data_IF_784362521935
#
_entry.id   IF_784362521935
#
_cell.length_a   1.000
_cell.length_b   1.000
_cell.length_c   1.000
_cell.angle_alpha   90.00
_cell.angle_beta   90.00
_cell.angle_gamma   90.00
#
_symmetry.space_group_name_H-M   'P 1'
#
loop_
_entity.id
_entity.type
_entity.pdbx_description
1 polymer ?
#
# COMPACT_ATOMS: atom_id res chain seq x y z
N UNK A 1 -14.61 -20.19 58.07
CA UNK A 1 -15.92 -20.88 58.77
C UNK A 1 -16.77 -21.58 57.29
N UNK A 2 -16.55 -22.61 56.89
CA UNK A 2 -17.08 -24.05 57.53
C UNK A 2 -18.17 -24.71 56.91
N UNK A 3 -18.65 -25.38 56.08
CA UNK A 3 -18.16 -26.45 56.51
C UNK A 3 -19.12 -27.64 55.28
N UNK A 4 -18.62 -28.73 54.75
CA UNK A 4 -19.07 -30.57 55.00
C UNK A 4 -20.81 -30.64 53.99
N UNK A 5 -21.26 -31.59 53.04
CA UNK A 5 -20.55 -32.60 52.20
C UNK A 5 -21.89 -33.44 51.89
N UNK A 6 -22.00 -34.41 51.21
CA UNK A 6 -22.51 -35.30 50.98
C UNK A 6 -22.90 -35.55 49.43
N UNK A 7 -21.77 -36.56 48.63
CA UNK A 7 -21.83 -38.21 48.28
C UNK A 7 -22.58 -38.71 48.13
N UNK A 8 -22.51 -39.33 46.94
CA UNK A 8 -23.33 -40.67 47.01
C UNK A 8 -23.21 -41.20 45.19
N UNK A 9 -22.24 -41.48 44.65
CA UNK A 9 -21.97 -42.62 43.98
C UNK A 9 -22.99 -44.02 43.57
N UNK A 10 -22.91 -44.45 42.40
CA UNK A 10 -23.34 -45.85 41.67
C UNK A 10 -23.06 -45.98 40.23
N UNK A 11 -22.20 -45.86 39.93
CA UNK A 11 -21.36 -47.80 39.29
C UNK A 11 -22.44 -48.31 38.12
N UNK A 12 -21.99 -48.14 37.08
CA UNK A 12 -22.47 -48.88 35.90
C UNK A 12 -20.81 -49.58 35.31
N UNK A 13 -20.94 -51.35 35.26
CA UNK A 13 -19.81 -52.03 35.34
C UNK A 13 -19.50 -52.09 33.87
N UNK A 14 -17.90 -52.05 33.31
CA UNK A 14 -17.16 -52.55 32.30
C UNK A 14 -17.63 -53.99 32.60
N UNK A 15 -18.02 -54.57 31.46
CA UNK A 15 -18.35 -56.44 31.05
C UNK A 15 -16.88 -56.63 29.90
N UNK A 16 -15.68 -56.89 30.46
CA UNK A 16 -15.33 -58.28 30.08
C UNK A 16 -15.59 -59.48 29.26
N UNK A 17 -15.46 -59.48 27.91
CA UNK A 17 -15.11 -60.99 27.29
C UNK A 17 -14.17 -61.56 27.27
N UNK A 18 -14.37 -62.18 28.20
CA UNK A 18 -12.84 -63.36 27.74
C UNK A 18 -12.97 -64.22 27.44
N UNK A 19 -12.25 -64.84 26.24
CA UNK A 19 -11.97 -66.19 25.62
C UNK A 19 -11.13 -67.16 25.88
N UNK A 20 -10.96 -67.61 26.69
CA UNK A 20 -10.66 -68.99 26.41
C UNK A 20 -9.15 -69.37 26.05
N UNK A 21 -8.31 -70.16 27.02
CA UNK A 21 -6.87 -70.94 26.79
C UNK A 21 -7.09 -72.26 26.03
N UNK A 22 -7.06 -72.75 25.22
CA UNK A 22 -6.70 -73.83 24.57
C UNK A 22 -5.35 -74.37 24.92
N UNK A 23 -4.92 -75.21 25.25
CA UNK A 23 -3.98 -75.57 25.58
C UNK A 23 -2.93 -76.31 24.38
N UNK A 24 -1.40 -77.07 24.99
CA UNK A 24 -0.97 -77.81 24.46
C UNK A 24 0.12 -77.47 23.41
N UNK A 25 1.51 -77.33 23.97
CA UNK A 25 2.74 -77.94 23.55
C UNK A 25 2.78 -79.15 22.35
N UNK A 26 3.05 -79.21 21.04
CA UNK A 26 4.01 -80.23 20.77
C UNK A 26 5.27 -79.48 19.88
N UNK A 27 6.64 -79.40 19.76
CA UNK A 27 7.47 -79.71 18.83
C UNK A 27 8.27 -78.88 18.23
N UNK A 28 8.95 -78.15 18.49
CA UNK A 28 10.11 -77.69 17.94
C UNK A 28 10.60 -78.22 16.63
N UNK A 29 10.44 -76.40 15.44
CA UNK A 29 11.38 -76.65 14.09
C UNK A 29 11.90 -75.13 13.98
N UNK A 30 13.08 -74.92 14.44
CA UNK A 30 14.35 -74.50 13.85
C UNK A 30 13.95 -72.95 13.05
N UNK A 31 14.77 -71.65 13.65
CA UNK A 31 15.23 -71.10 12.77
C UNK A 31 15.33 -70.63 11.89
N UNK A 32 14.99 -69.62 11.26
CA UNK A 32 15.08 -68.68 10.11
C UNK A 32 14.85 -66.82 10.38
N UNK A 33 15.82 -66.93 10.79
CA UNK A 33 16.17 -65.18 11.09
C UNK A 33 17.14 -64.91 9.38
N UNK A 34 16.40 -63.65 8.84
CA UNK A 34 16.87 -62.81 8.13
C UNK A 34 16.70 -62.30 7.21
N UNK A 35 16.30 -60.74 6.73
CA UNK A 35 16.15 -59.59 5.92
C UNK A 35 14.94 -59.58 5.45
N UNK A 36 13.83 -58.68 6.01
CA UNK A 36 13.36 -57.57 5.38
C UNK A 36 13.88 -56.40 5.18
N UNK A 37 14.68 -56.53 4.10
CA UNK A 37 15.00 -54.94 3.82
C UNK A 37 13.84 -54.21 3.51
N UNK A 38 13.14 -53.24 3.89
CA UNK A 38 12.84 -51.95 4.32
C UNK A 38 14.03 -50.94 3.61
N UNK A 39 13.34 -51.14 1.92
CA UNK A 39 13.84 -50.20 1.39
C UNK A 39 13.23 -48.61 1.66
N UNK A 40 13.76 -47.92 2.36
CA UNK A 40 13.68 -46.42 2.72
C UNK A 40 14.09 -46.12 1.54
N UNK A 41 13.41 -46.13 0.38
CA UNK A 41 13.90 -44.72 -0.78
C UNK A 41 13.60 -43.39 0.06
N UNK A 42 14.61 -42.60 0.51
CA UNK A 42 14.96 -41.29 0.74
C UNK A 42 14.74 -40.32 -0.48
N UNK A 43 13.66 -39.61 -0.38
CA UNK A 43 13.26 -38.61 -1.38
C UNK A 43 14.45 -37.72 -1.85
N UNK A 44 15.48 -37.67 -2.52
CA UNK A 44 16.28 -36.76 -3.29
C UNK A 44 15.77 -35.42 -2.77
N UNK A 45 16.43 -35.03 -1.70
CA UNK A 45 15.89 -33.67 -1.54
C UNK A 45 17.00 -32.89 -2.29
N UNK A 46 15.97 -32.23 -3.43
CA UNK A 46 16.92 -31.12 -4.65
C UNK A 46 16.51 -29.79 -3.49
N UNK A 47 17.59 -29.34 -2.64
CA UNK A 47 17.07 -28.62 -1.65
C UNK A 47 17.68 -27.10 -2.41
N UNK A 48 17.09 -26.20 -3.11
CA UNK A 48 16.98 -24.92 -2.58
C UNK A 48 17.84 -23.58 -2.64
N UNK A 49 17.89 -23.58 -3.68
CA UNK A 49 18.80 -22.61 -4.24
C UNK A 49 18.49 -21.12 -3.80
N UNK A 50 16.81 -21.89 -4.49
CA UNK A 50 16.15 -20.13 -4.21
C UNK A 50 15.93 -19.67 -2.70
N UNK A 51 15.58 -20.73 -1.89
CA UNK A 51 15.43 -20.33 0.01
C UNK A 51 17.27 -19.93 -0.29
N UNK A 52 17.97 -20.34 -0.07
CA UNK A 52 19.35 -19.73 0.23
C UNK A 52 19.70 -18.32 -0.17
N UNK A 53 19.27 -17.87 -1.65
CA UNK A 53 18.95 -16.46 -1.79
C UNK A 53 18.07 -15.54 -0.66
N UNK A 54 16.93 -16.43 -0.70
CA UNK A 54 16.32 -15.41 0.60
C UNK A 54 16.12 -14.94 1.85
N UNK A 55 17.31 -16.00 2.13
CA UNK A 55 17.85 -16.25 3.43
C UNK A 55 19.21 -15.31 3.65
N UNK A 56 19.74 -14.43 2.57
CA UNK A 56 21.15 -13.55 2.58
C UNK A 56 20.55 -12.21 3.37
N UNK A 57 21.67 -11.72 3.79
CA UNK A 57 21.24 -10.71 4.72
C UNK A 57 21.34 -9.22 3.66
N UNK A 58 21.54 -9.59 2.92
CA UNK A 58 21.60 -8.15 1.62
C UNK A 58 20.10 -8.40 0.94
N UNK A 59 19.44 -9.91 0.74
CA UNK A 59 18.44 -9.55 0.78
C UNK A 59 17.37 -9.15 1.57
N UNK A 60 17.44 -9.39 2.65
CA UNK A 60 16.59 -8.94 3.77
C UNK A 60 16.49 -7.39 3.64
N UNK A 61 17.73 -7.27 3.67
CA UNK A 61 18.11 -5.11 3.19
C UNK A 61 17.25 -4.72 1.95
N UNK A 62 17.08 -5.46 1.34
CA UNK A 62 16.23 -4.99 -0.22
C UNK A 62 14.95 -5.12 -0.01
N UNK A 63 14.37 -6.05 0.93
CA UNK A 63 12.82 -6.31 1.18
C UNK A 63 12.77 -5.70 2.07
N UNK A 64 13.31 -4.96 3.11
CA UNK A 64 13.41 -3.74 4.20
C UNK A 64 13.23 -2.50 3.41
N UNK A 65 13.96 -2.13 2.44
CA UNK A 65 13.47 -0.88 1.80
C UNK A 65 12.88 -1.31 1.11
N UNK A 66 12.39 -2.07 0.14
CA UNK A 66 11.02 -2.03 -0.60
C UNK A 66 10.01 -1.68 0.56
N UNK A 67 10.04 -2.48 1.01
CA UNK A 67 9.18 -2.64 2.11
C UNK A 67 8.27 -1.23 2.78
N UNK A 68 9.44 -0.65 3.01
CA UNK A 68 9.46 1.15 3.79
C UNK A 68 8.81 1.87 2.73
N UNK A 69 8.93 1.89 1.61
CA UNK A 69 8.71 2.99 0.38
C UNK A 69 7.36 2.50 -0.33
N UNK A 70 6.96 0.84 0.10
CA UNK A 70 5.54 0.86 -0.47
C UNK A 70 4.37 1.70 -0.25
N UNK A 71 3.63 2.22 -1.42
CA UNK A 71 2.04 3.16 -1.11
C UNK A 71 1.62 2.03 -0.09
N UNK A 72 0.46 3.05 0.56
CA UNK A 72 -0.20 2.50 1.57
C UNK A 72 -1.36 1.55 1.42
N UNK A 73 -1.80 1.89 -0.11
CA UNK A 73 -2.59 1.21 -0.66
C UNK A 73 -2.43 -0.45 -1.83
N UNK A 74 -0.78 -0.39 -1.51
CA UNK A 74 -0.56 -1.86 -1.72
C UNK A 74 -1.18 -2.95 -1.14
N UNK A 75 -1.63 -4.21 -1.87
CA UNK A 75 -2.44 -5.26 -1.23
C UNK A 75 -1.49 -6.27 -1.49
N UNK A 76 -0.30 -6.40 -2.37
CA UNK A 76 0.91 -7.46 -2.16
C UNK A 76 1.74 -6.94 -3.17
N UNK A 77 2.87 -7.30 -2.92
CA UNK A 77 4.51 -6.96 -4.07
C UNK A 77 4.98 -8.12 -4.23
N UNK A 78 5.74 -8.05 -5.01
CA UNK A 78 6.86 -8.99 -5.55
C UNK A 78 8.22 -8.40 -5.89
N UNK A 79 9.62 -8.53 -5.62
CA UNK A 79 10.80 -7.99 -6.19
C UNK A 79 11.62 -9.76 -6.86
N UNK A 80 12.22 -8.87 -8.31
CA UNK A 80 12.97 -10.10 -8.58
C UNK A 80 14.49 -9.18 -8.53
N UNK A 81 15.61 -10.08 -8.49
CA UNK A 81 16.83 -9.08 -8.60
C UNK A 81 17.33 -9.31 -10.10
N UNK A 82 17.56 -8.37 -10.76
CA UNK A 82 18.46 -8.55 -12.36
C UNK A 82 19.04 -8.73 -12.26
N UNK A 83 20.24 -8.17 -11.23
CA UNK A 83 21.74 -8.11 -11.08
C UNK A 83 22.15 -9.68 -10.58
N UNK A 84 23.31 -10.30 -11.63
CA UNK A 84 23.75 -11.68 -11.04
C UNK A 84 24.01 -11.38 -9.24
N UNK A 85 24.00 -12.36 -8.56
CA UNK A 85 24.04 -12.88 -7.12
C UNK A 85 25.68 -12.98 -6.97
N UNK A 86 26.50 -12.97 -7.88
CA UNK A 86 27.91 -13.13 -8.04
C UNK A 86 28.46 -11.90 -7.54
N UNK A 87 28.16 -10.76 -8.06
CA UNK A 87 28.31 -9.11 -7.81
C UNK A 87 28.08 -8.75 -6.36
N UNK A 88 26.70 -9.51 -6.03
CA UNK A 88 26.92 -9.48 -4.47
C UNK A 88 27.41 -10.52 -3.42
N UNK A 89 28.53 -11.21 -3.90
CA UNK A 89 29.44 -12.35 -2.83
C UNK A 89 29.87 -11.76 -2.11
N UNK A 90 30.21 -10.74 -2.32
CA UNK A 90 31.37 -10.26 -0.91
C UNK A 90 29.90 -9.78 0.17
N UNK A 91 28.99 -9.00 -0.12
CA UNK A 91 28.03 -8.52 0.73
C UNK A 91 27.60 -9.66 1.66
N UNK A 92 27.60 -11.12 1.37
CA UNK A 92 27.20 -12.61 2.12
C UNK A 92 28.07 -12.53 3.69
N UNK A 93 28.88 -12.58 3.83
CA UNK A 93 29.67 -12.10 4.91
C UNK A 93 29.70 -10.66 6.01
N UNK A 94 28.83 -10.00 5.20
CA UNK A 94 28.01 -8.93 6.23
C UNK A 94 27.55 -9.26 6.70
N UNK A 95 27.55 -8.53 8.27
CA UNK A 95 26.62 -9.32 9.54
C UNK A 95 25.09 -7.89 9.27
N UNK A 96 25.42 -6.79 8.94
CA UNK A 96 24.59 -5.54 8.83
C UNK A 96 24.58 -5.06 7.45
N UNK A 97 23.73 -5.26 6.13
CA UNK A 97 23.76 -4.77 5.22
C UNK A 97 22.80 -3.18 5.23
N UNK A 98 23.47 -2.00 4.59
CA UNK A 98 22.27 -1.10 4.42
C UNK A 98 22.00 -1.10 2.68
N UNK A 99 20.77 -1.41 2.61
CA UNK A 99 20.19 -0.87 1.35
C UNK A 99 20.00 0.23 0.98
N UNK A 100 20.24 1.22 -0.04
CA UNK A 100 19.36 2.24 -0.30
C UNK A 100 18.91 2.73 -1.40
N UNK A 101 18.06 3.47 -1.89
CA UNK A 101 17.94 3.90 -3.96
C UNK A 101 19.07 4.95 -4.01
N UNK A 102 19.25 4.56 -5.12
CA UNK A 102 20.73 5.40 -5.55
C UNK A 102 19.69 6.58 -5.97
N UNK A 103 18.90 6.82 -6.30
CA UNK A 103 17.45 7.39 -7.04
C UNK A 103 15.86 7.37 -6.04
N UNK A 104 15.70 8.05 -5.21
CA UNK A 104 14.32 7.64 -5.17
C UNK A 104 13.80 7.77 -6.19
N UNK A 105 12.92 6.74 -6.39
CA UNK A 105 11.81 6.18 -7.22
C UNK A 105 10.54 7.09 -7.27
N UNK A 106 10.09 7.94 -8.40
CA UNK A 106 8.96 8.80 -8.13
C UNK A 106 7.27 8.04 -7.99
N UNK A 107 7.73 6.68 -8.61
CA UNK A 107 6.85 5.24 -8.18
C UNK A 107 7.67 3.91 -8.02
N UNK A 108 7.53 3.63 -7.22
CA UNK A 108 7.90 2.19 -6.60
C UNK A 108 8.29 0.94 -7.58
N UNK A 109 6.90 0.61 -8.24
CA UNK A 109 6.77 -0.04 -9.18
C UNK A 109 7.59 -0.23 -9.89
N UNK A 110 8.67 -1.37 -11.02
CA UNK A 110 9.40 -1.27 -11.75
C UNK A 110 10.35 -1.57 -11.76
N UNK A 111 11.93 -0.95 -12.53
CA UNK A 111 12.92 -1.27 -12.27
C UNK A 111 13.63 0.05 -11.76
N UNK A 112 14.81 -0.37 -10.76
CA UNK A 112 14.60 0.50 -9.85
C UNK A 112 16.28 0.30 -9.80
N UNK A 113 17.51 0.85 -9.08
CA UNK A 113 18.53 0.62 -8.80
C UNK A 113 19.04 1.02 -7.57
N UNK A 114 19.37 0.08 -6.47
CA UNK A 114 19.86 -0.01 -4.87
C UNK A 114 21.30 -0.14 -4.97
N UNK A 115 21.93 0.74 -4.19
CA UNK A 115 22.79 0.47 -3.57
C UNK A 115 22.79 0.07 -2.43
N UNK A 116 23.91 -1.16 -2.00
CA UNK A 116 24.34 -2.19 -1.34
C UNK A 116 25.89 -1.69 -0.35
N UNK A 117 25.82 -1.65 0.93
CA UNK A 117 26.49 -1.11 1.57
C UNK A 117 26.96 -1.76 3.02
N UNK A 118 28.25 -2.45 3.29
CA UNK A 118 28.27 -2.80 4.63
C UNK A 118 28.53 -2.11 6.05
N UNK A 119 27.96 -2.06 7.08
CA UNK A 119 28.45 -1.31 8.36
C UNK A 119 29.60 -1.41 8.70
N UNK A 120 30.21 -2.27 8.39
CA UNK A 120 31.74 -2.88 9.40
C UNK A 120 32.58 -2.56 8.29
N UNK A 121 32.58 -2.36 7.36
CA UNK A 121 34.14 -1.96 6.48
C UNK A 121 33.16 -0.82 5.87
N UNK A 122 33.72 0.33 5.47
CA UNK A 122 33.37 1.67 5.32
C UNK A 122 34.23 2.24 4.26
N UNK A 123 35.37 1.07 4.21
CA UNK A 123 36.12 1.49 3.02
C UNK A 123 35.79 0.20 2.01
N UNK A 124 34.87 -0.41 1.92
CA UNK A 124 34.69 -1.62 0.88
C UNK A 124 33.46 -0.43 -0.06
N UNK A 125 33.67 -0.61 -1.47
CA UNK A 125 32.72 0.16 -2.26
C UNK A 125 31.57 -0.51 -1.62
N UNK A 126 30.59 0.64 -2.33
CA UNK A 126 29.46 -0.16 -2.64
C UNK A 126 28.81 -0.82 -3.27
N UNK A 127 28.33 -1.89 -3.58
CA UNK A 127 27.53 -2.48 -4.52
C UNK A 127 26.30 -2.34 -4.97
N UNK A 128 26.32 -2.36 -6.64
CA UNK A 128 24.97 -1.70 -7.43
C UNK A 128 24.23 -3.22 -7.40
N UNK A 129 22.83 -3.04 -7.27
CA UNK A 129 21.84 -4.28 -7.92
C UNK A 129 20.71 -3.39 -8.75
N UNK A 130 20.31 -3.64 -9.50
CA UNK A 130 18.89 -3.27 -10.19
C UNK A 130 18.01 -4.16 -9.68
N UNK A 131 16.71 -3.94 -9.51
CA UNK A 131 15.55 -4.66 -8.87
C UNK A 131 14.52 -4.27 -9.85
N UNK A 132 13.62 -5.30 -9.77
CA UNK A 132 12.27 -5.07 -10.37
C UNK A 132 10.94 -5.05 -9.93
N UNK A 133 10.40 -4.07 -9.43
CA UNK A 133 9.31 -4.06 -8.35
C UNK A 133 8.18 -4.68 -9.16
N UNK A 134 7.18 -5.66 -9.06
CA UNK A 134 5.57 -5.75 -9.17
C UNK A 134 4.84 -5.19 -8.06
N UNK A 135 4.11 -4.46 -7.93
CA UNK A 135 3.30 -3.75 -7.04
C UNK A 135 2.35 -3.58 -7.79
N UNK A 136 1.22 -5.08 -6.64
CA UNK A 136 -0.17 -4.75 -6.91
C UNK A 136 -0.84 -3.80 -5.80
N UNK A 137 -1.99 -2.90 -5.98
CA UNK A 137 -2.41 -1.82 -5.02
C UNK A 137 -4.01 -1.81 -5.58
N UNK A 138 -4.66 -0.84 -4.45
CA UNK A 138 -5.67 -0.02 -4.86
C UNK A 138 -5.62 1.40 -5.71
N UNK A 139 -6.18 1.73 -7.16
CA UNK A 139 -6.28 2.86 -7.36
C UNK A 139 -7.49 3.42 -7.63
N UNK A 140 -8.00 4.55 -8.29
CA UNK A 140 -9.04 4.94 -8.38
C UNK A 140 -9.51 5.10 -9.65
N UNK A 141 -10.47 4.54 -9.85
CA UNK A 141 -11.51 4.33 -11.48
C UNK A 141 -12.65 5.08 -11.88
N UNK A 142 -12.95 5.61 -13.00
CA UNK A 142 -14.40 6.23 -12.90
C UNK A 142 -15.64 4.64 -12.93
N UNK A 143 -16.93 5.35 -12.70
CA UNK A 143 -18.00 4.20 -12.22
C UNK A 143 -19.11 3.97 -13.60
N UNK A 144 -18.62 5.56 -14.42
CA UNK A 144 -19.51 5.47 -15.65
C UNK A 144 -19.08 6.26 -16.61
N UNK A 145 -19.24 6.19 -17.75
CA UNK A 145 -18.71 7.38 -18.71
C UNK A 145 -19.41 9.40 -17.97
N UNK A 146 -18.10 10.04 -17.96
CA UNK A 146 -18.41 10.96 -17.75
C UNK A 146 -17.50 12.18 -18.70
N UNK A 147 -18.42 12.97 -18.84
CA UNK A 147 -18.48 14.32 -19.46
C UNK A 147 -17.08 15.21 -19.20
N UNK A 148 -16.29 15.95 -20.16
CA UNK A 148 -15.51 17.44 -19.57
C UNK A 148 -16.40 18.34 -18.95
N UNK A 149 -15.82 18.84 -18.52
CA UNK A 149 -16.17 19.60 -16.99
C UNK A 149 -16.99 19.21 -16.23
N UNK A 150 -17.37 18.08 -16.44
CA UNK A 150 -18.23 17.21 -15.12
C UNK A 150 -17.44 17.29 -14.01
N UNK A 151 -18.49 17.26 -12.33
CA UNK A 151 -18.14 17.45 -11.78
C UNK A 151 -18.07 16.39 -10.88
N UNK A 152 -16.95 15.36 -10.21
CA UNK A 152 -17.29 14.56 -9.46
C UNK A 152 -17.83 14.14 -8.29
N UNK A 153 -18.77 13.43 -8.28
CA UNK A 153 -19.18 12.74 -7.07
C UNK A 153 -18.62 11.68 -6.97
N UNK A 154 -19.09 11.17 -4.70
CA UNK A 154 -18.93 9.85 -4.72
C UNK A 154 -19.23 8.44 -5.59
N UNK A 155 -20.30 8.52 -5.94
CA UNK A 155 -20.53 7.81 -7.33
C UNK A 155 -19.75 7.54 -8.27
N UNK A 156 -19.36 8.37 -8.79
CA UNK A 156 -18.46 8.43 -10.01
C UNK A 156 -17.37 7.65 -9.93
N UNK A 157 -16.43 7.21 -8.65
CA UNK A 157 -15.27 6.67 -7.71
C UNK A 157 -15.26 5.30 -7.51
N UNK A 158 -14.96 4.10 -8.09
CA UNK A 158 -14.88 3.32 -7.33
C UNK A 158 -13.23 3.04 -7.86
N UNK A 159 -12.94 1.97 -6.70
CA UNK A 159 -11.88 1.43 -6.24
C UNK A 159 -11.39 0.20 -6.58
N UNK A 160 -10.60 0.13 -7.75
CA UNK A 160 -9.85 -1.66 -8.31
C UNK A 160 -8.61 -1.44 -7.74
N UNK A 161 -7.97 -2.92 -7.91
CA UNK A 161 -7.29 -3.46 -7.66
C UNK A 161 -6.64 -4.06 -8.82
N UNK A 162 -5.09 -3.59 -8.93
CA UNK A 162 -3.92 -4.09 -9.88
C UNK A 162 -2.87 -3.63 -9.94
N UNK A 163 -2.12 -3.67 -11.14
CA UNK A 163 -0.78 -3.72 -11.08
C UNK A 163 -0.62 -2.13 -11.34
N UNK A 164 0.54 -1.58 -10.17
CA UNK A 164 0.76 -0.28 -10.30
C UNK A 164 1.57 0.38 -11.26
N UNK A 165 2.43 -0.27 -11.68
CA UNK A 165 3.54 -0.47 -12.49
C UNK A 165 2.86 -0.42 -13.85
N UNK A 166 1.80 -0.68 -14.32
CA UNK A 166 0.88 -0.87 -15.47
C UNK A 166 0.03 0.59 -15.95
N UNK A 167 0.11 1.06 -14.48
CA UNK A 167 -0.55 2.25 -14.12
C UNK A 167 -0.07 3.67 -15.17
N UNK A 168 -1.62 4.77 -15.54
CA UNK A 168 -0.88 6.03 -16.61
C UNK A 168 -0.06 6.88 -15.32
N UNK A 169 1.13 7.83 -15.99
CA UNK A 169 1.31 8.81 -15.29
C UNK A 169 0.26 9.24 -14.70
N UNK A 170 0.18 10.15 -13.56
CA UNK A 170 -0.35 10.59 -12.51
C UNK A 170 -1.59 9.88 -11.86
N UNK A 171 -1.77 8.51 -12.59
CA UNK A 171 -2.86 8.07 -11.32
C UNK A 171 -3.20 7.60 -10.09
N UNK A 172 -4.17 8.11 -9.57
CA UNK A 172 -5.11 8.11 -8.41
C UNK A 172 -4.89 7.08 -7.55
N UNK A 173 -4.06 6.53 -6.52
CA UNK A 173 -4.18 5.56 -5.46
C UNK A 173 -5.14 5.83 -4.74
N UNK A 174 -5.73 4.71 -4.33
CA UNK A 174 -7.22 5.04 -3.14
C UNK A 174 -6.72 5.05 -1.55
N UNK A 175 -5.88 6.26 -1.32
CA UNK A 175 -5.76 6.92 -0.10
C UNK A 175 -7.26 7.61 0.37
N UNK A 176 -6.72 7.39 1.45
CA UNK A 176 -8.52 8.59 2.11
C UNK A 176 -8.08 10.23 1.54
N UNK A 177 -7.14 10.71 1.36
CA UNK A 177 -6.61 11.71 1.39
C UNK A 177 -6.98 11.94 -0.47
N UNK A 178 -6.69 11.41 -1.29
CA UNK A 178 -7.00 11.35 -2.81
C UNK A 178 -8.68 11.41 -2.94
N UNK A 179 -8.96 10.56 -2.12
CA UNK A 179 -10.78 10.17 -2.11
C UNK A 179 -11.41 11.52 -2.04
N UNK A 180 -10.66 12.16 -0.77
CA UNK A 180 -11.51 13.52 -0.49
C UNK A 180 -10.96 14.78 -1.30
N UNK A 181 -9.89 14.84 -2.09
CA UNK A 181 -9.12 15.95 -2.95
C UNK A 181 -10.01 15.49 -3.98
N UNK A 182 -10.18 15.11 -4.80
CA UNK A 182 -10.81 14.41 -6.12
C UNK A 182 -12.27 14.87 -6.13
N UNK A 183 -13.06 14.45 -4.97
CA UNK A 183 -14.60 14.88 -4.83
C UNK A 183 -15.06 16.51 -5.35
N UNK A 184 -15.51 16.83 -6.11
CA UNK A 184 -15.68 18.29 -6.32
C UNK A 184 -14.85 19.08 -7.39
N UNK A 185 -13.77 18.22 -7.63
CA UNK A 185 -13.09 18.07 -8.72
C UNK A 185 -13.70 18.55 -10.29
N UNK A 186 -13.61 19.28 -11.09
CA UNK A 186 -14.04 18.76 -13.00
C UNK A 186 -13.35 18.43 -13.16
N UNK A 187 -13.45 17.33 -14.21
CA UNK A 187 -13.19 17.13 -15.23
C UNK A 187 -12.25 18.06 -16.59
N UNK A 188 -11.03 17.52 -17.07
CA UNK A 188 -10.62 18.69 -17.98
C UNK A 188 -11.17 17.98 -19.44
N UNK A 189 -11.16 16.60 -19.34
CA UNK A 189 -11.84 16.05 -21.00
C UNK A 189 -12.83 14.73 -20.32
N UNK A 190 -13.67 14.29 -21.17
CA UNK A 190 -14.20 13.48 -21.06
C UNK A 190 -13.35 11.74 -20.61
N UNK A 191 -14.24 10.53 -19.47
CA UNK A 191 -13.69 9.75 -19.45
C UNK A 191 -14.18 8.83 -19.39
N UNK A 192 -14.53 7.38 -20.08
CA UNK A 192 -15.00 6.44 -20.41
C UNK A 192 -14.96 5.61 -18.85
N UNK A 193 -15.88 4.68 -18.73
CA UNK A 193 -16.39 3.57 -17.60
C UNK A 193 -14.90 2.92 -17.85
N UNK A 194 -14.71 2.62 -16.32
CA UNK A 194 -13.68 1.86 -15.92
C UNK A 194 -12.06 2.27 -16.33
N UNK A 195 -11.90 4.02 -16.67
CA UNK A 195 -10.94 4.96 -16.88
C UNK A 195 -10.34 4.64 -15.77
N UNK A 196 -8.91 4.64 -15.39
CA UNK A 196 -7.88 5.39 -14.45
C UNK A 196 -7.83 6.83 -14.22
N UNK A 197 -8.81 7.26 -13.09
CA UNK A 197 -8.67 8.55 -12.67
C UNK A 197 -7.17 9.14 -12.62
N UNK A 198 -6.54 10.19 -13.07
CA UNK A 198 -5.51 10.80 -13.09
C UNK A 198 -5.78 12.10 -12.66
N UNK A 199 -4.59 12.81 -12.02
CA UNK A 199 -4.61 14.39 -11.44
C UNK A 199 -4.79 15.12 -12.14
N UNK A 200 -3.96 15.13 -13.24
CA UNK A 200 -3.52 15.89 -14.42
C UNK A 200 -4.88 16.24 -15.28
N UNK A 201 -5.72 14.94 -14.96
CA UNK A 201 -7.52 15.48 -15.51
C UNK A 201 -8.03 16.55 -14.75
N UNK A 202 -7.91 16.13 -13.42
CA UNK A 202 -8.53 16.94 -12.55
C UNK A 202 -8.78 18.36 -12.34
N UNK A 203 -9.03 19.69 -12.33
CA UNK A 203 -9.57 21.15 -12.38
C UNK A 203 -10.36 21.47 -11.47
N UNK A 204 -9.71 22.41 -10.45
CA UNK A 204 -11.05 23.01 -9.53
C UNK A 204 -12.43 23.35 -10.07
N UNK A 205 -13.60 23.06 -9.70
CA UNK A 205 -14.92 24.16 -10.14
C UNK A 205 -14.31 26.11 -9.91
N UNK A 206 -14.26 26.73 -11.38
CA UNK A 206 -14.30 27.93 -11.36
C UNK A 206 -15.90 28.05 -10.60
N UNK A 207 -15.55 28.86 -9.39
CA UNK A 207 -17.00 29.40 -8.27
C UNK A 207 -17.21 30.81 -8.57
N UNK A 208 -16.14 31.56 -9.18
CA UNK A 208 -15.78 33.47 -9.34
C UNK A 208 -15.52 33.27 -10.69
N UNK A 209 -16.19 34.27 -11.63
CA UNK A 209 -16.43 34.65 -12.61
C UNK A 209 -15.53 35.99 -12.71
N UNK A 210 -14.87 36.56 -13.51
CA UNK A 210 -14.25 38.13 -13.95
C UNK A 210 -15.48 38.80 -14.04
N UNK A 211 -15.57 40.04 -12.96
CA UNK A 211 -17.15 40.73 -13.03
C UNK A 211 -18.24 40.92 -11.89
N UNK A 212 -17.50 39.68 -11.33
CA UNK A 212 -18.38 38.84 -10.65
C UNK A 212 -17.99 39.53 -8.88
N UNK A 213 -19.81 39.68 -8.48
CA UNK A 213 -19.83 41.03 -7.20
C UNK A 213 -19.43 39.80 -6.08
N UNK A 214 -18.31 39.76 -5.44
CA UNK A 214 -17.90 39.49 -4.26
C UNK A 214 -18.21 40.40 -2.55
N UNK A 215 -18.42 39.38 -1.85
CA UNK A 215 -18.37 39.96 -0.38
C UNK A 215 -17.55 39.32 0.22
N UNK A 216 -16.42 40.39 0.29
CA UNK A 216 -15.14 40.25 1.59
C UNK A 216 -15.75 39.90 2.57
N UNK A 217 -15.44 39.24 3.63
CA UNK A 217 -15.95 39.04 5.10
C UNK A 217 -14.56 38.72 6.10
N UNK A 218 -14.45 39.18 6.62
CA UNK A 218 -13.12 39.11 8.08
C UNK A 218 -13.94 39.46 9.35
N UNK A 219 -13.12 38.14 9.97
CA UNK A 219 -13.76 37.90 11.35
C UNK A 219 -12.43 37.72 12.14
N UNK A 220 -12.66 38.16 13.36
CA UNK A 220 -11.89 38.36 14.36
C UNK A 220 -12.61 38.01 15.48
N UNK A 221 -11.86 38.34 16.99
CA UNK A 221 -12.40 38.56 18.32
C UNK A 221 -12.87 39.40 18.92
N UNK A 222 -14.30 39.18 18.57
CA UNK A 222 -15.12 40.82 18.72
C UNK A 222 -15.68 41.45 17.77
N UNK A 223 -15.40 41.16 16.61
CA UNK A 223 -15.62 42.16 15.34
C UNK A 223 -15.74 41.15 13.82
N UNK A 224 -16.95 41.73 13.04
CA UNK A 224 -16.68 40.90 11.84
C UNK A 224 -17.06 41.93 10.83
N UNK A 225 -16.51 42.56 10.06
CA UNK A 225 -16.10 43.17 8.37
C UNK A 225 -16.52 42.66 7.90
N UNK A 226 -17.53 43.05 6.34
CA UNK A 226 -18.03 42.89 5.64
C UNK A 226 -17.54 43.97 4.35
N UNK A 227 -17.23 44.05 3.17
CA UNK A 227 -16.84 44.30 1.94
C UNK A 227 -17.52 43.91 0.88
N UNK A 228 -18.17 44.67 -0.04
CA UNK A 228 -18.60 44.75 -1.43
C UNK A 228 -17.31 44.99 -2.41
N UNK A 229 -16.85 43.46 -3.33
CA UNK A 229 -15.86 43.93 -4.64
C UNK A 229 -16.23 43.95 -5.74
N UNK A 230 -15.70 43.57 -6.82
CA UNK A 230 -15.86 43.46 -8.06
C UNK A 230 -14.90 42.50 -8.76
N UNK A 231 -15.14 41.00 -8.91
CA UNK A 231 -13.79 40.43 -9.33
C UNK A 231 -12.97 40.83 -10.77
N UNK A 232 -11.72 40.69 -10.34
CA UNK A 232 -11.03 41.11 -11.37
C UNK A 232 -10.21 39.91 -11.90
N UNK A 233 -10.20 38.58 -11.20
CA UNK A 233 -9.70 37.20 -12.24
C UNK A 233 -10.70 36.20 -11.67
N UNK A 234 -11.16 35.18 -13.01
CA UNK A 234 -11.69 34.03 -11.99
C UNK A 234 -11.04 33.23 -11.36
N UNK A 235 -11.31 32.27 -11.07
CA UNK A 235 -11.12 31.43 -9.33
C UNK A 235 -11.98 30.13 -8.98
N UNK A 236 -11.41 29.55 -8.41
CA UNK A 236 -12.01 28.40 -7.55
C UNK A 236 -11.80 28.69 -6.31
N UNK A 237 -12.64 27.71 -5.31
CA UNK A 237 -12.57 27.89 -3.73
C UNK A 237 -10.85 27.46 -3.54
N UNK A 238 -10.43 28.50 -2.21
CA UNK A 238 -9.07 28.86 -2.16
C UNK A 238 -8.30 29.46 -3.20
N UNK A 239 -8.55 29.64 -3.98
CA UNK A 239 -7.38 30.64 -4.78
C UNK A 239 -7.26 31.83 -4.52
N UNK A 240 -6.07 32.78 -5.04
CA UNK A 240 -6.17 33.84 -4.64
C UNK A 240 -6.34 34.81 -5.73
N UNK A 241 -7.05 35.82 -6.00
CA UNK A 241 -7.63 36.82 -7.02
C UNK A 241 -7.74 38.01 -6.59
N UNK A 242 -7.26 38.83 -7.41
CA UNK A 242 -7.72 40.05 -7.49
C UNK A 242 -9.14 41.03 -7.64
N UNK A 243 -9.47 41.92 -6.65
CA UNK A 243 -10.89 41.99 -6.84
C UNK A 243 -10.86 43.91 -6.65
N UNK A 244 -11.82 44.28 -7.18
CA UNK A 244 -11.92 46.11 -7.21
C UNK A 244 -13.05 46.09 -5.87
N UNK A 245 -12.46 47.13 -4.61
CA UNK A 245 -13.64 47.71 -3.73
C UNK A 245 -14.11 48.83 -4.75
N UNK A 246 -15.21 48.93 -3.66
CA UNK A 246 -16.52 50.12 -4.39
C UNK A 246 -15.28 51.84 -4.55
N UNK A 247 -14.75 51.56 -3.98
CA UNK A 247 -12.99 53.19 -4.03
C UNK A 247 -12.31 53.05 -4.86
N UNK A 248 -12.22 52.07 -5.71
CA UNK A 248 -11.81 51.68 -6.64
C UNK A 248 -10.37 51.35 -6.40
N UNK A 249 -10.45 51.21 -5.04
CA UNK A 249 -8.64 50.04 -4.61
C UNK A 249 -8.60 49.01 -5.06
N UNK A 250 -7.51 48.55 -5.33
CA UNK A 250 -7.40 46.97 -5.55
C UNK A 250 -6.93 46.12 -4.64
N UNK A 251 -7.58 44.81 -4.41
CA UNK A 251 -7.15 44.21 -3.08
C UNK A 251 -7.00 42.69 -3.30
N UNK A 252 -6.21 41.82 -3.15
CA UNK A 252 -5.96 40.21 -3.08
C UNK A 252 -7.04 39.82 -1.69
N UNK A 253 -7.88 38.81 -2.01
CA UNK A 253 -8.49 38.35 -1.79
C UNK A 253 -8.54 36.74 -1.67
N UNK A 254 -8.89 35.67 -1.01
CA UNK A 254 -9.22 34.03 -1.00
C UNK A 254 -10.59 33.45 -0.83
N UNK A 255 -10.87 32.73 -2.00
CA UNK A 255 -12.29 32.51 -2.47
C UNK A 255 -13.02 31.60 -1.34
N UNK A 256 -14.08 32.15 -0.55
CA UNK A 256 -13.98 30.85 0.36
C UNK A 256 -15.35 29.78 -0.33
N UNK A 257 -16.07 30.68 -1.13
CA UNK A 257 -17.39 29.78 -1.68
C UNK A 257 -17.65 30.61 -2.97
N UNK A 258 -18.54 30.80 -3.27
CA UNK A 258 -19.70 30.97 -4.22
C UNK A 258 -19.82 32.62 -3.98
N UNK A 259 -19.32 33.71 -4.63
CA UNK A 259 -19.83 34.89 -3.62
C UNK A 259 -18.85 35.16 -2.74
N UNK A 260 -18.42 34.93 -2.14
CA UNK A 260 -17.91 34.97 -1.05
C UNK A 260 -16.09 34.83 -1.23
N UNK A 261 -15.44 35.76 -0.35
CA UNK A 261 -14.02 35.60 -0.12
C UNK A 261 -13.61 36.13 1.33
N UNK A 262 -12.42 35.97 1.45
CA UNK A 262 -11.57 36.21 2.84
C UNK A 262 -10.52 37.30 2.51
N UNK A 263 -9.95 38.24 3.21
CA UNK A 263 -8.38 38.55 3.08
C UNK A 263 -7.49 37.68 2.66
N UNK A 264 -6.39 37.95 1.79
CA UNK A 264 -5.35 37.13 1.48
C UNK A 264 -4.68 37.69 2.52
N UNK A 265 -4.04 36.75 3.10
CA UNK A 265 -2.73 37.41 4.16
C UNK A 265 -1.41 37.29 3.51
#
# INVERSE_FOLDING_TARGET
>A
MSVVSHFVSTLFPWRSLQLRQGSSAWQRFTLVLLMVGFIWASPAQGANDNQAIEQSNWYRALAQLVQEHLPTTTTSYNFELLTPTETLAPLQQCQKVHARFTRAPQRLAGRTMVTLSCSTNVRENPRFAQIDIAVTGNYLVVTRDLAAKHTLTRNDITIEQGDLGRLPRYALLATPAAMQEVIGQQLRRALSQHSVLQENLLTKPQVVGFGDELVIEASGQGFQITRTAEAMDTGAIGDIIRVRLNNKQLMRVKIIAPGRAEPAQ
#
